data_IF_547521728269
#
_entry.id   IF_547521728269
#
_cell.length_a   1.000
_cell.length_b   1.000
_cell.length_c   1.000
_cell.angle_alpha   90.00
_cell.angle_beta   90.00
_cell.angle_gamma   90.00
#
_symmetry.space_group_name_H-M   'P 1'
#
loop_
_entity.id
_entity.type
_entity.pdbx_description
1 polymer ?
#
# COMPACT_ATOMS: atom_id res chain seq x y z
N UNK A 1 12.34 20.08 5.72
CA UNK A 1 12.53 18.63 6.38
C UNK A 1 11.30 17.92 5.56
N UNK A 2 10.03 18.89 5.98
CA UNK A 2 8.86 18.27 4.94
C UNK A 2 8.75 17.48 3.47
N UNK A 3 9.29 18.40 2.70
CA UNK A 3 9.74 18.15 1.36
C UNK A 3 10.36 16.56 1.35
N UNK A 4 11.54 16.04 2.45
CA UNK A 4 11.76 15.44 1.74
C UNK A 4 11.05 13.92 2.25
N UNK A 5 10.11 14.20 3.50
CA UNK A 5 9.55 13.32 3.82
C UNK A 5 7.95 12.76 3.05
N UNK A 6 8.25 13.71 1.96
CA UNK A 6 6.94 13.30 0.96
C UNK A 6 7.62 13.02 -0.43
N UNK A 7 8.67 13.24 -0.02
CA UNK A 7 9.35 12.15 -1.45
C UNK A 7 10.16 10.98 -1.15
N UNK A 8 10.08 10.59 0.36
CA UNK A 8 10.19 9.61 1.00
C UNK A 8 9.07 8.65 1.02
N UNK A 9 8.07 8.72 1.25
CA UNK A 9 6.73 8.33 1.03
C UNK A 9 6.47 8.00 -0.08
N UNK A 10 7.09 8.85 -1.42
CA UNK A 10 6.33 8.27 -2.78
C UNK A 10 7.44 6.89 -2.95
N UNK A 11 8.75 7.27 -2.12
CA UNK A 11 10.03 5.67 -2.50
C UNK A 11 9.55 4.62 -1.97
N UNK A 12 9.32 4.55 -0.63
CA UNK A 12 9.53 3.53 0.30
C UNK A 12 8.20 2.79 0.19
N UNK A 13 7.93 1.56 0.10
CA UNK A 13 7.25 0.68 0.06
C UNK A 13 6.10 0.62 1.28
N UNK A 14 5.12 0.89 1.00
CA UNK A 14 4.10 0.89 2.17
C UNK A 14 2.92 -0.51 1.51
N UNK A 15 2.87 -1.08 2.51
CA UNK A 15 1.82 -2.52 2.05
C UNK A 15 0.69 -1.85 2.85
N UNK A 16 -0.43 -2.80 2.23
CA UNK A 16 -2.36 -2.85 2.85
C UNK A 16 -2.13 -3.04 4.17
N UNK A 17 -1.59 -4.49 4.37
CA UNK A 17 -0.95 -3.99 5.99
C UNK A 17 -0.87 -3.26 7.09
N UNK A 18 0.18 -2.80 6.26
CA UNK A 18 1.23 -1.50 7.19
C UNK A 18 -0.09 -0.38 7.55
N UNK A 19 -0.98 -0.18 6.49
CA UNK A 19 -1.44 0.86 6.73
C UNK A 19 -3.39 0.72 7.12
N UNK A 20 -3.42 -0.80 7.29
CA UNK A 20 -4.96 -1.09 8.10
C UNK A 20 -4.76 -1.01 9.61
N UNK A 21 -6.05 -0.61 10.17
CA UNK A 21 -5.81 -0.57 11.16
C UNK A 21 -6.52 -2.70 11.36
N UNK A 22 -7.15 -3.16 10.79
CA UNK A 22 -7.43 -4.51 10.64
C UNK A 22 -8.10 -5.00 9.73
N UNK A 23 -8.00 -6.24 8.92
CA UNK A 23 -8.65 -7.20 8.21
C UNK A 23 -8.72 -8.16 8.92
N UNK A 24 -10.25 -8.63 8.52
CA UNK A 24 -11.00 -9.50 9.42
C UNK A 24 -11.94 -10.23 7.97
N UNK A 25 -12.25 -11.74 8.52
CA UNK A 25 -13.39 -12.22 7.83
C UNK A 25 -14.29 -12.18 8.53
N UNK A 26 -15.67 -11.75 7.63
CA UNK A 26 -16.83 -12.09 8.39
C UNK A 26 -17.64 -13.35 7.54
N UNK A 27 -18.09 -14.31 8.47
CA UNK A 27 -18.61 -15.60 8.40
C UNK A 27 -20.55 -15.19 8.55
N UNK A 28 -21.04 -15.16 7.53
CA UNK A 28 -22.71 -15.14 7.79
C UNK A 28 -23.18 -16.75 7.13
N UNK A 29 -24.37 -17.01 7.92
CA UNK A 29 -25.46 -18.27 7.03
C UNK A 29 -25.27 -18.29 5.87
N UNK A 30 -25.14 -16.76 5.19
CA UNK A 30 -25.64 -17.32 3.11
C UNK A 30 -24.25 -16.62 2.21
N UNK A 31 -23.36 -15.88 2.87
CA UNK A 31 -21.76 -15.10 2.95
C UNK A 31 -20.92 -14.80 3.62
N UNK A 32 -19.57 -15.27 3.03
CA UNK A 32 -18.35 -14.78 3.26
C UNK A 32 -17.45 -13.59 2.96
N UNK A 33 -17.04 -12.70 3.51
CA UNK A 33 -16.58 -11.88 2.81
C UNK A 33 -15.54 -10.84 3.78
N UNK A 34 -14.30 -10.80 3.30
CA UNK A 34 -13.30 -9.61 3.91
C UNK A 34 -13.91 -8.22 4.26
N UNK A 35 -13.30 -7.42 5.25
CA UNK A 35 -13.22 -6.37 5.69
C UNK A 35 -12.12 -6.25 6.18
N UNK A 36 -11.89 -4.58 5.59
CA UNK A 36 -10.25 -4.03 5.35
C UNK A 36 -10.66 -2.75 6.21
N UNK A 37 -10.14 -2.36 7.54
CA UNK A 37 -10.11 -0.78 8.06
C UNK A 37 -8.98 -0.36 8.10
N UNK A 38 -9.08 0.63 7.26
CA UNK A 38 -7.24 1.29 6.85
C UNK A 38 -7.44 2.50 8.61
N UNK A 39 -6.26 2.78 8.76
CA UNK A 39 -5.54 3.70 9.72
C UNK A 39 -6.12 4.81 8.50
N UNK A 40 -6.59 5.97 8.47
CA UNK A 40 -6.65 7.45 8.45
C UNK A 40 -5.55 8.30 9.21
N UNK A 41 -5.15 8.19 9.93
CA UNK A 41 -4.31 8.58 11.09
C UNK A 41 -2.70 8.30 10.44
N UNK A 42 -3.36 7.00 10.75
CA UNK A 42 -1.37 6.48 9.92
C UNK A 42 -1.25 6.81 8.97
N UNK A 43 -2.15 7.00 7.71
CA UNK A 43 -1.83 7.47 6.13
C UNK A 43 -1.67 8.69 6.37
N UNK A 44 -2.19 9.31 6.99
CA UNK A 44 -1.77 10.74 7.55
C UNK A 44 -0.76 10.91 8.16
N UNK A 45 -0.10 10.38 9.20
CA UNK A 45 1.65 10.32 9.69
C UNK A 45 2.87 10.56 8.71
N UNK A 46 2.24 9.11 7.96
CA UNK A 46 3.24 8.55 7.07
C UNK A 46 3.40 9.79 5.60
N UNK A 47 2.23 10.75 5.71
CA UNK A 47 2.40 11.67 4.79
C UNK A 47 2.22 10.75 3.28
N UNK A 48 0.86 9.74 3.24
CA UNK A 48 0.93 8.99 1.82
C UNK A 48 -0.24 9.80 1.60
N UNK A 49 -0.04 9.76 -0.06
CA UNK A 49 -0.73 10.56 -0.95
C UNK A 49 -2.09 9.46 -1.36
N UNK A 50 -2.70 8.87 -0.51
CA UNK A 50 -3.64 7.51 -1.05
C UNK A 50 -4.79 8.04 -0.52
N UNK A 51 -6.00 7.37 -0.85
CA UNK A 51 -7.34 7.27 -1.06
C UNK A 51 -8.20 5.37 -0.70
N UNK A 52 -9.44 5.49 -0.71
CA UNK A 52 -9.85 4.06 -0.43
C UNK A 52 -10.24 3.94 -1.87
N UNK A 53 -10.24 4.30 -3.26
CA UNK A 53 -10.34 4.45 -4.91
C UNK A 53 -8.98 3.93 -5.02
N UNK A 54 -7.65 4.46 -4.81
CA UNK A 54 -6.16 4.32 -4.88
C UNK A 54 -5.86 2.82 -4.19
N UNK A 55 -6.48 2.46 -3.40
CA UNK A 55 -5.93 1.03 -2.77
C UNK A 55 -6.65 0.15 -3.08
N UNK A 56 -8.47 0.63 -3.95
CA UNK A 56 -8.84 -0.10 -4.35
C UNK A 56 -8.27 -0.99 -5.76
N UNK A 57 -7.92 0.19 -6.58
CA UNK A 57 -7.13 -0.15 -7.25
C UNK A 57 -5.71 -0.64 -7.43
N UNK A 58 -4.35 -0.68 -6.43
CA UNK A 58 -3.54 -1.58 -6.00
C UNK A 58 -3.88 -3.43 -5.86
N UNK A 59 -5.36 -3.21 -4.63
CA UNK A 59 -6.19 -4.43 -4.69
C UNK A 59 -6.54 -5.39 -6.19
N UNK A 60 -6.97 -4.56 -7.06
CA UNK A 60 -7.40 -4.90 -8.11
C UNK A 60 -6.30 -5.22 -9.14
N UNK A 61 -5.46 -4.55 -9.41
CA UNK A 61 -3.97 -4.57 -9.96
C UNK A 61 -2.67 -5.62 -9.57
N UNK A 62 -2.91 -5.95 -8.16
CA UNK A 62 -2.18 -6.84 -7.61
C UNK A 62 -2.27 -8.22 -8.48
N UNK A 63 -0.93 -9.00 -7.61
CA UNK A 63 -1.00 -10.79 -8.13
C UNK A 63 -2.02 -11.38 -7.81
N UNK A 64 -3.25 -10.79 -6.97
CA UNK A 64 -3.85 -11.46 -6.24
C UNK A 64 -5.24 -11.38 -7.75
N UNK A 65 -5.10 -10.38 -8.49
CA UNK A 65 -5.98 -10.33 -9.73
C UNK A 65 -7.93 -10.40 -9.15
N UNK A 66 -8.07 -9.75 -7.86
CA UNK A 66 -9.24 -9.48 -7.22
C UNK A 66 -10.33 -8.78 -8.75
N UNK A 67 -11.27 -9.39 -8.95
CA UNK A 67 -12.36 -8.29 -9.83
C UNK A 67 -12.75 -7.35 -9.09
N UNK A 68 -12.75 -6.21 -9.58
CA UNK A 68 -13.38 -4.93 -9.03
C UNK A 68 -14.84 -5.17 -8.56
N UNK A 69 -15.49 -6.06 -9.43
CA UNK A 69 -16.87 -6.27 -8.85
C UNK A 69 -17.31 -7.14 -7.62
N UNK A 70 -15.79 -7.56 -6.79
CA UNK A 70 -16.65 -7.80 -5.71
C UNK A 70 -15.25 -7.16 -4.77
N UNK A 71 -15.33 -5.86 -4.68
CA UNK A 71 -14.90 -5.20 -3.62
C UNK A 71 -16.06 -3.75 -3.52
N UNK A 72 -16.22 -3.47 -2.14
CA UNK A 72 -17.56 -2.63 -2.55
C UNK A 72 -16.37 -1.63 -1.30
N UNK A 73 -16.96 -0.29 -1.62
CA UNK A 73 -15.91 0.99 -1.23
C UNK A 73 -16.68 0.63 0.66
N UNK A 74 -16.72 0.92 1.92
CA UNK A 74 -18.11 1.58 2.88
C UNK A 74 -17.50 2.99 3.44
N UNK A 75 -17.57 3.90 2.90
CA UNK A 75 -17.15 5.02 3.43
C UNK A 75 -15.98 5.66 3.14
N UNK A 76 -14.85 6.39 4.20
CA UNK A 76 -13.83 6.82 3.53
C UNK A 76 -12.72 5.80 4.01
N UNK A 77 -13.12 4.80 4.87
CA UNK A 77 -11.91 3.84 5.21
C UNK A 77 -12.34 2.09 5.40
N UNK A 78 -13.35 2.16 5.09
CA UNK A 78 -13.75 0.36 5.45
C UNK A 78 -13.94 -0.01 3.93
N UNK A 79 -13.11 -1.25 3.61
CA UNK A 79 -13.22 -2.01 2.45
C UNK A 79 -13.96 -3.00 2.71
N UNK A 80 -14.92 -3.44 1.75
CA UNK A 80 -15.61 -4.96 1.72
C UNK A 80 -14.80 -5.73 0.31
N UNK A 81 -14.35 -7.12 0.68
CA UNK A 81 -13.68 -7.83 0.02
C UNK A 81 -14.78 -9.02 -0.57
N UNK A 82 -15.36 -9.58 -1.51
CA UNK A 82 -15.91 -10.46 -1.92
C UNK A 82 -15.41 -11.94 -2.32
N UNK A 83 -15.66 -12.92 -2.39
CA UNK A 83 -14.85 -14.12 -2.78
C UNK A 83 -15.93 -14.27 -4.12
N UNK A 84 -15.33 -14.85 -5.07
CA UNK A 84 -16.29 -15.11 -6.39
C UNK A 84 -16.62 -16.85 -6.51
N UNK A 85 -18.18 -17.24 -5.39
CA UNK A 85 -18.32 -18.22 -5.25
C UNK A 85 -18.84 -19.05 -6.15
N UNK A 86 -18.74 -18.46 -7.54
CA UNK A 86 -19.23 -19.55 -8.40
C UNK A 86 -17.27 -19.98 -9.10
N UNK A 87 -16.38 -19.45 -8.73
CA UNK A 87 -15.00 -20.27 -8.64
C UNK A 87 -14.40 -20.86 -8.11
N UNK A 88 -14.88 -20.87 -6.74
CA UNK A 88 -14.10 -21.37 -5.44
C UNK A 88 -15.15 -22.19 -5.07
N UNK A 89 -16.87 -22.40 -5.25
CA UNK A 89 -17.40 -23.33 -4.74
C UNK A 89 -17.50 -23.63 -3.22
N UNK A 90 -17.18 -25.12 -2.87
CA UNK A 90 -16.71 -25.29 -1.82
C UNK A 90 -16.13 -24.93 -1.11
N UNK A 91 -14.83 -24.54 -1.38
CA UNK A 91 -13.39 -24.00 -1.21
C UNK A 91 -13.30 -22.75 -0.28
N UNK A 92 -14.58 -21.90 -0.39
CA UNK A 92 -15.01 -20.61 -0.03
C UNK A 92 -13.92 -20.09 1.09
N UNK A 93 -14.07 -20.87 2.45
CA UNK A 93 -13.26 -20.58 3.37
C UNK A 93 -11.95 -20.54 3.48
N UNK A 94 -11.22 -21.69 2.90
CA UNK A 94 -10.14 -22.01 2.31
C UNK A 94 -9.36 -21.12 1.17
N UNK A 95 -10.06 -19.91 0.66
CA UNK A 95 -9.83 -18.81 -0.53
C UNK A 95 -9.97 -17.80 0.56
N UNK A 96 -10.82 -17.33 1.50
CA UNK A 96 -10.91 -16.40 2.30
C UNK A 96 -9.53 -16.26 3.11
N UNK A 97 -9.33 -17.01 3.69
CA UNK A 97 -8.15 -17.54 5.08
C UNK A 97 -6.84 -17.33 3.88
N UNK A 98 -6.15 -17.60 2.40
CA UNK A 98 -5.58 -17.10 2.11
C UNK A 98 -5.76 -15.51 1.61
N UNK A 99 -6.44 -15.59 1.01
CA UNK A 99 -6.81 -14.24 0.90
C UNK A 99 -6.25 -12.73 1.77
N UNK A 100 -7.30 -13.43 2.77
CA UNK A 100 -7.15 -12.27 3.81
C UNK A 100 -5.21 -12.29 4.46
N UNK A 101 -4.91 -13.42 4.24
CA UNK A 101 -3.21 -13.25 4.39
C UNK A 101 -2.67 -12.68 2.72
N UNK A 102 -2.81 -12.81 2.10
CA UNK A 102 -2.33 -12.34 0.81
C UNK A 102 -2.36 -10.84 0.60
N UNK A 103 -3.26 -10.51 1.13
CA UNK A 103 -3.77 -9.22 0.53
C UNK A 103 -3.30 -8.28 1.38
N UNK A 104 -2.59 -8.50 2.76
CA UNK A 104 -2.09 -7.51 3.15
C UNK A 104 -0.73 -7.28 2.80
N UNK A 105 -0.29 -8.49 2.02
CA UNK A 105 0.98 -8.19 1.18
C UNK A 105 0.70 -6.81 -0.15
N UNK A 106 -0.21 -6.73 -0.37
CA UNK A 106 -0.32 -5.72 -1.51
C UNK A 106 0.25 -4.40 -1.28
N UNK A 107 1.23 -4.42 -2.70
CA UNK A 107 2.21 -2.39 -2.26
C UNK A 107 0.91 -1.56 -2.70
N UNK A 108 0.30 -0.49 -1.76
CA UNK A 108 -0.43 0.57 -1.95
C UNK A 108 -0.05 2.01 -2.41
N UNK A 109 1.70 1.61 -1.76
CA UNK A 109 2.02 3.63 -2.09
C UNK A 109 3.50 2.80 -2.01
N UNK A 110 4.67 3.99 -2.72
CA UNK A 110 5.69 3.29 -2.67
C UNK A 110 6.18 2.29 -4.23
N UNK A 111 7.55 2.34 -4.00
CA UNK A 111 8.04 1.28 -5.17
C UNK A 111 8.31 0.32 -4.78
N UNK A 112 7.73 -0.96 -5.42
CA UNK A 112 7.41 -2.58 -4.85
C UNK A 112 9.19 -3.17 -4.68
N UNK A 113 10.13 -2.80 -5.11
CA UNK A 113 11.19 -3.08 -5.29
C UNK A 113 12.17 -2.47 -3.82
N UNK A 114 11.48 -1.21 -3.78
CA UNK A 114 12.35 -0.30 -2.54
C UNK A 114 12.07 -0.76 -1.03
N UNK A 115 12.92 -1.42 -0.05
CA UNK A 115 12.84 -1.85 1.29
C UNK A 115 12.44 -0.61 2.36
N UNK A 116 13.33 0.02 2.56
CA UNK A 116 13.52 1.40 2.97
C UNK A 116 14.20 2.41 2.67
N UNK A 117 13.84 3.89 3.09
CA UNK A 117 14.04 4.88 2.66
C UNK A 117 14.90 5.44 4.14
N UNK A 118 15.95 6.26 3.94
CA UNK A 118 16.34 7.20 4.98
C UNK A 118 17.17 8.61 4.91
N UNK A 119 16.29 9.31 5.74
CA UNK A 119 16.70 11.17 5.36
C UNK A 119 18.04 11.08 5.70
N UNK A 120 19.06 11.43 5.34
CA UNK A 120 20.30 11.79 5.98
C UNK A 120 20.59 13.16 5.84
N UNK A 121 21.11 13.94 6.90
CA UNK A 121 21.67 15.38 6.90
C UNK A 121 22.59 15.20 6.53
N UNK A 122 22.71 16.42 5.44
CA UNK A 122 24.36 16.73 5.47
C UNK A 122 24.97 17.79 5.10
N UNK A 123 25.43 18.27 6.41
CA UNK A 123 26.00 19.10 7.16
C UNK A 123 27.00 19.85 7.31
N UNK A 124 27.75 19.51 6.26
CA UNK A 124 29.11 19.53 5.54
C UNK A 124 29.37 20.89 4.71
N UNK A 125 27.72 21.26 4.22
CA UNK A 125 27.64 22.29 3.29
C UNK A 125 26.74 23.07 3.75
N UNK A 126 26.29 24.52 3.47
CA UNK A 126 25.68 25.59 4.30
C UNK A 126 24.82 26.68 3.31
N UNK A 127 23.45 26.25 3.46
CA UNK A 127 22.81 26.02 4.55
C UNK A 127 22.58 24.13 4.41
N UNK A 128 22.66 23.67 5.34
CA UNK A 128 23.11 21.82 6.01
C UNK A 128 21.65 21.62 4.29
N UNK A 129 21.64 20.02 3.34
CA UNK A 129 21.37 19.28 2.59
C UNK A 129 20.63 18.26 3.40
N UNK A 130 19.50 17.73 2.48
CA UNK A 130 18.59 16.38 2.85
C UNK A 130 18.89 15.31 1.54
N UNK A 131 19.81 14.05 1.79
CA UNK A 131 20.10 13.24 0.96
C UNK A 131 19.22 12.31 1.47
N UNK A 132 18.34 11.55 0.23
CA UNK A 132 17.40 10.18 0.74
C UNK A 132 18.70 9.11 0.47
N UNK A 133 18.68 8.38 1.23
CA UNK A 133 19.75 6.66 1.22
C UNK A 133 18.11 5.91 0.94
N UNK A 134 18.77 4.73 0.38
CA UNK A 134 17.80 3.59 0.06
C UNK A 134 18.15 2.85 -0.47
N UNK A 135 17.36 1.53 0.25
CA UNK A 135 17.77 0.18 0.00
C UNK A 135 17.04 -0.48 -0.31
N UNK A 136 17.47 -1.31 -1.38
CA UNK A 136 16.63 -1.61 -2.54
C UNK A 136 17.49 -1.56 -3.86
N UNK A 137 16.36 -1.93 -4.99
CA UNK A 137 16.52 -1.79 -6.46
C UNK A 137 15.83 -1.23 -7.70
N UNK A 138 16.11 -0.85 -8.52
CA UNK A 138 15.46 -0.05 -9.20
C UNK A 138 15.34 1.27 -9.06
N UNK A 139 16.67 1.69 -9.46
CA UNK A 139 17.74 3.09 -9.88
C UNK A 139 17.11 4.17 -10.52
N UNK A 140 16.45 3.44 -11.57
CA UNK A 140 15.08 3.83 -12.86
C UNK A 140 14.17 4.65 -11.95
N UNK A 141 13.35 4.07 -10.94
CA UNK A 141 12.06 4.59 -10.84
C UNK A 141 12.33 5.44 -9.83
N UNK A 142 13.77 5.01 -8.88
CA UNK A 142 13.65 6.22 -8.12
C UNK A 142 14.07 7.48 -8.93
N UNK A 143 15.25 7.66 -9.36
CA UNK A 143 15.59 8.71 -10.23
C UNK A 143 14.35 8.98 -10.94
N UNK A 144 12.82 8.57 -11.65
CA UNK A 144 11.60 9.20 -12.15
C UNK A 144 11.23 9.75 -11.26
N UNK A 145 11.19 9.29 -9.70
CA UNK A 145 10.27 9.70 -9.10
C UNK A 145 9.74 11.58 -9.01
N UNK A 146 9.12 12.11 -8.85
CA UNK A 146 8.92 13.58 -8.82
C UNK A 146 9.29 14.30 -7.20
N UNK A 147 10.58 15.23 -7.31
CA UNK A 147 11.20 15.15 -5.86
C UNK A 147 12.69 15.04 -6.14
N UNK A 148 12.81 14.38 -7.03
CA UNK A 148 14.48 13.73 -7.15
C UNK A 148 14.78 14.00 -8.33
N UNK A 149 16.24 14.27 -8.00
CA UNK A 149 16.92 14.89 -9.04
C UNK A 149 17.56 13.59 -9.43
N UNK A 150 17.12 13.01 -10.73
CA UNK A 150 17.60 12.24 -12.03
C UNK A 150 18.81 12.13 -12.19
N UNK A 151 19.53 12.95 -12.27
CA UNK A 151 21.28 13.40 -12.73
C UNK A 151 21.79 13.27 -11.83
N UNK A 152 21.44 12.95 -10.55
CA UNK A 152 22.36 13.42 -9.03
C UNK A 152 21.85 12.32 -8.32
N UNK A 153 21.70 11.34 -9.08
CA UNK A 153 21.64 9.74 -8.03
C UNK A 153 22.49 8.89 -8.15
#
# INVERSE_FOLDING_TARGET
MEFARKVKSRIEKTTLGEISSYVEEVYKADMCFLVIKLDLNRIKVLGLEINVDTVIYSICTSKLRVKAALIDPIGASTIIVRIDSAKYGSCLNAELQRLSTAIQNVVVAGLPNISRAVIAIDDTVKPPTYKLCIEGVGLRDVAATYGVIGHHT
#
